data_IF_082350572112
#
_entry.id   IF_082350572112
#
_cell.length_a   1.000
_cell.length_b   1.000
_cell.length_c   1.000
_cell.angle_alpha   90.00
_cell.angle_beta   90.00
_cell.angle_gamma   90.00
#
_symmetry.space_group_name_H-M   'P 1'
#
loop_
_entity.id
_entity.type
_entity.pdbx_description
1 polymer ?
#
# COMPACT_ATOMS: atom_id res chain seq x y z
N UNK A 1 -3.93 -1.95 -21.26
CA UNK A 1 -4.30 -1.18 -19.12
C UNK A 1 -4.12 0.16 -19.47
N UNK A 2 -5.15 0.81 -18.91
CA UNK A 2 -5.32 2.68 -18.90
C UNK A 2 -3.98 2.67 -17.29
N UNK A 3 -2.96 3.98 -17.59
CA UNK A 3 -2.04 4.66 -16.68
C UNK A 3 -2.95 4.80 -15.18
N UNK A 4 -4.65 5.32 -15.29
CA UNK A 4 -5.44 6.07 -14.60
C UNK A 4 -5.86 4.45 -13.71
N UNK A 5 -5.23 3.31 -14.11
CA UNK A 5 -5.75 2.19 -13.52
C UNK A 5 -4.52 1.31 -12.38
N UNK A 6 -3.24 2.30 -12.35
CA UNK A 6 -2.53 1.76 -11.84
C UNK A 6 -2.36 2.51 -10.20
N UNK A 7 -2.98 3.86 -9.92
CA UNK A 7 -3.14 4.59 -9.14
C UNK A 7 -4.29 4.37 -8.09
N UNK A 8 -3.78 3.85 -6.53
CA UNK A 8 -5.12 3.52 -5.91
C UNK A 8 -5.15 5.05 -4.38
N UNK A 9 -5.98 5.26 -4.33
CA UNK A 9 -5.78 5.94 -2.86
C UNK A 9 -5.24 5.54 -1.65
N UNK A 10 -4.74 5.60 -0.93
CA UNK A 10 -4.26 4.92 0.38
C UNK A 10 -5.70 4.33 1.11
N UNK A 11 -6.69 4.44 1.02
CA UNK A 11 -7.62 3.59 1.66
C UNK A 11 -8.23 2.37 0.39
N UNK A 12 -7.86 3.03 -0.31
CA UNK A 12 -8.46 1.57 -1.42
C UNK A 12 -7.42 0.79 -1.59
N UNK A 13 -6.00 1.23 -1.70
CA UNK A 13 -4.86 0.36 -1.06
C UNK A 13 -5.12 -0.80 -0.18
N UNK A 14 -5.05 -0.09 1.00
CA UNK A 14 -5.90 -0.31 2.57
C UNK A 14 -6.39 -1.25 2.68
N UNK A 15 -7.69 -1.42 1.98
CA UNK A 15 -8.47 -2.13 1.77
C UNK A 15 -8.35 -3.23 1.13
N UNK A 16 -7.67 -3.50 -0.22
CA UNK A 16 -7.17 -4.26 -1.30
C UNK A 16 -5.75 -5.13 -0.48
N UNK A 17 -5.25 -4.74 0.54
CA UNK A 17 -3.98 -5.32 1.09
C UNK A 17 -4.74 -5.68 2.70
N UNK A 18 -6.02 -5.54 3.47
CA UNK A 18 -6.19 -6.11 4.06
C UNK A 18 -6.26 -5.36 5.64
N UNK A 19 -5.76 -3.76 5.75
CA UNK A 19 -4.95 -3.17 6.56
C UNK A 19 -5.92 -1.72 6.67
N UNK A 20 -5.12 -1.02 7.70
CA UNK A 20 -5.82 -0.11 7.91
C UNK A 20 -5.23 1.10 7.46
N UNK A 21 -6.17 2.23 6.88
CA UNK A 21 -5.49 3.02 6.05
C UNK A 21 -4.08 4.03 6.91
N UNK A 22 -4.48 4.08 7.94
CA UNK A 22 -3.40 4.96 8.67
C UNK A 22 -2.36 3.71 9.14
N UNK A 23 -2.24 2.76 8.89
CA UNK A 23 -0.64 2.36 8.54
C UNK A 23 0.20 2.49 7.74
N UNK A 24 -0.60 2.40 6.22
CA UNK A 24 -0.05 2.89 4.68
C UNK A 24 0.31 4.81 5.37
N UNK A 25 -0.57 5.36 5.83
CA UNK A 25 -0.25 6.66 5.98
C UNK A 25 0.87 6.57 6.70
N UNK A 26 1.08 6.20 7.79
CA UNK A 26 2.81 6.23 8.47
C UNK A 26 3.75 5.62 8.38
N UNK A 27 3.61 4.46 7.04
CA UNK A 27 4.53 3.75 6.55
C UNK A 27 5.00 5.51 5.24
N UNK A 28 3.77 5.89 4.47
CA UNK A 28 4.20 6.73 3.60
C UNK A 28 5.12 8.08 4.89
N UNK A 29 4.65 8.60 5.62
CA UNK A 29 4.67 9.65 6.24
C UNK A 29 6.77 9.34 6.70
N UNK A 30 7.39 7.83 6.98
CA UNK A 30 8.24 7.46 7.33
C UNK A 30 9.04 7.35 6.27
N UNK A 31 8.73 7.60 4.89
CA UNK A 31 9.64 7.10 3.36
C UNK A 31 9.34 5.90 3.02
N UNK A 32 8.68 4.94 3.73
CA UNK A 32 8.94 3.20 3.60
C UNK A 32 8.44 2.89 2.06
N UNK A 33 7.47 3.83 1.87
CA UNK A 33 6.61 3.59 0.40
C UNK A 33 6.75 4.69 -0.33
N UNK A 34 6.57 4.82 -1.71
CA UNK A 34 6.53 5.46 -2.34
C UNK A 34 5.30 6.07 -2.74
N UNK A 35 4.88 7.21 -2.66
CA UNK A 35 3.81 7.69 -3.26
C UNK A 35 3.56 8.89 -4.05
N UNK A 36 2.15 9.53 -4.78
CA UNK A 36 2.36 10.45 -5.79
C UNK A 36 1.20 11.11 -4.75
N UNK A 37 1.16 12.22 -5.16
CA UNK A 37 -0.07 13.56 -5.32
C UNK A 37 -0.80 13.49 -6.51
N UNK A 38 -2.19 13.07 -5.98
CA UNK A 38 -2.94 13.58 -7.20
C UNK A 38 -4.34 14.07 -7.00
N UNK A 39 -4.61 15.35 -7.25
CA UNK A 39 -5.58 16.47 -6.82
C UNK A 39 -5.33 16.19 -5.05
N UNK A 40 -4.23 16.42 -4.51
CA UNK A 40 -4.21 16.78 -2.90
C UNK A 40 -4.36 15.36 -2.54
N UNK A 41 -4.78 14.20 -2.69
CA UNK A 41 -4.76 12.88 -2.57
C UNK A 41 -3.41 12.28 -2.51
N UNK A 42 -2.60 11.51 -1.62
CA UNK A 42 -1.82 10.16 -2.12
C UNK A 42 -2.34 8.84 -2.24
N UNK A 43 -1.47 9.40 -3.79
CA UNK A 43 -2.13 7.85 -4.38
C UNK A 43 -0.78 6.79 -3.98
N UNK A 44 -0.86 5.27 -4.37
CA UNK A 44 0.59 4.56 -4.68
C UNK A 44 -0.11 4.04 -6.06
N UNK A 45 1.05 3.51 -6.13
CA UNK A 45 0.90 2.19 -7.22
C UNK A 45 0.84 0.80 -6.96
N UNK A 46 -0.11 0.60 -7.79
CA UNK A 46 -0.33 -0.79 -8.26
C UNK A 46 1.15 -1.87 -8.48
N UNK A 47 2.05 -1.48 -9.18
CA UNK A 47 3.02 -2.17 -9.39
C UNK A 47 3.72 -2.12 -8.36
N UNK A 48 3.80 -1.44 -7.50
CA UNK A 48 4.02 -1.57 -5.87
C UNK A 48 3.84 -2.27 -4.86
N UNK A 49 2.47 -3.45 -5.16
CA UNK A 49 1.79 -3.76 -4.32
C UNK A 49 2.24 -4.60 -3.53
N UNK A 50 3.38 -5.25 -4.09
CA UNK A 50 3.78 -6.85 -3.21
C UNK A 50 5.14 -6.05 -2.46
N UNK A 51 6.09 -4.74 -2.34
CA UNK A 51 7.24 -4.25 -1.93
C UNK A 51 6.17 -3.72 -0.55
N UNK A 52 5.04 -2.96 -0.95
CA UNK A 52 4.12 -2.30 0.37
C UNK A 52 3.70 -3.35 0.65
N UNK A 53 3.43 -4.77 0.35
CA UNK A 53 3.12 -6.18 1.29
C UNK A 53 4.06 -6.33 2.32
N UNK A 54 4.98 -6.23 1.20
CA UNK A 54 6.46 -7.33 2.15
C UNK A 54 6.68 -6.04 3.73
N UNK A 55 6.49 -4.63 3.62
CA UNK A 55 6.48 -3.88 4.09
C UNK A 55 5.40 -3.87 5.70
N UNK A 56 4.50 -4.03 4.89
CA UNK A 56 3.29 -4.20 6.05
C UNK A 56 3.21 -6.03 6.85
N UNK A 57 4.22 -6.74 6.43
CA UNK A 57 4.50 -7.61 7.42
C UNK A 57 5.99 -7.38 7.91
N UNK A 58 6.95 -6.71 7.88
CA UNK A 58 8.10 -6.51 8.40
C UNK A 58 7.17 -5.76 9.48
N UNK A 59 6.50 -4.40 9.51
CA UNK A 59 5.56 -3.99 10.33
C UNK A 59 5.05 -4.74 11.14
N UNK A 60 4.48 -5.79 11.19
CA UNK A 60 3.91 -6.29 11.41
C UNK A 60 2.20 -6.36 11.69
N UNK A 61 2.05 -5.35 10.55
CA UNK A 61 0.58 -5.47 9.85
C UNK A 61 -0.32 -6.37 9.33
N UNK A 62 0.49 -6.75 8.51
CA UNK A 62 0.27 -7.87 7.81
C UNK A 62 0.39 -9.28 8.46
N UNK A 63 -0.08 -10.42 8.34
CA UNK A 63 0.53 -11.65 8.85
C UNK A 63 1.26 -11.99 7.29
N UNK A 64 2.37 -12.73 7.53
CA UNK A 64 2.95 -13.14 6.05
C UNK A 64 1.81 -14.34 5.70
N UNK A 65 0.91 -14.51 4.64
CA UNK A 65 0.07 -15.96 4.41
C UNK A 65 1.10 -16.82 4.13
N UNK A 66 0.91 -18.00 5.78
CA UNK A 66 1.83 -18.69 5.39
C UNK A 66 1.68 -19.87 4.19
N UNK A 67 2.27 -19.61 2.89
CA UNK A 67 1.68 -20.49 1.67
C UNK A 67 1.59 -21.82 2.63
N UNK A 68 0.28 -21.83 2.16
CA UNK A 68 -0.42 -23.12 2.70
C UNK A 68 0.01 -24.37 1.76
N UNK A 69 0.36 -25.32 2.77
CA UNK A 69 1.13 -26.74 2.34
C UNK A 69 0.73 -27.43 2.05
#
# INVERSE_FOLDING_TARGET
>A
MNELEKWLTLGRMAQRLGILEGQLRRMCNRGEISFQFFNGLRVLCTDDMEKIRERCIVHGYLKPETAAA
#
